data_IF_423064261780
#
_entry.id   IF_423064261780
#
_cell.length_a   1.000
_cell.length_b   1.000
_cell.length_c   1.000
_cell.angle_alpha   90.00
_cell.angle_beta   90.00
_cell.angle_gamma   90.00
#
_symmetry.space_group_name_H-M   'P 1'
#
loop_
_entity.id
_entity.type
_entity.pdbx_description
1 polymer ?
#
# COMPACT_ATOMS: atom_id res chain seq x y z
N UNK A 1 17.53 21.54 8.45
CA UNK A 1 16.84 22.31 9.16
C UNK A 1 15.20 21.91 9.50
N UNK A 2 14.80 21.74 10.70
CA UNK A 2 13.26 21.46 10.28
C UNK A 2 12.30 22.55 9.86
N UNK A 3 11.29 21.77 9.28
CA UNK A 3 10.48 22.57 8.48
C UNK A 3 9.83 23.81 9.44
N UNK A 4 9.28 24.50 9.11
CA UNK A 4 8.57 25.63 9.65
C UNK A 4 7.19 25.26 9.78
N UNK A 5 6.51 24.42 10.70
CA UNK A 5 5.18 24.11 10.73
C UNK A 5 4.71 24.97 11.71
N UNK A 6 3.30 25.54 10.74
CA UNK A 6 2.68 26.53 11.94
C UNK A 6 1.52 25.85 12.67
N UNK A 7 1.36 26.81 14.10
CA UNK A 7 1.36 25.97 15.59
C UNK A 7 -0.44 25.74 15.29
N UNK A 8 -1.37 26.34 14.15
CA UNK A 8 -2.31 25.50 13.66
C UNK A 8 -2.52 24.33 13.06
N UNK A 9 -1.50 24.21 12.21
CA UNK A 9 -1.34 22.55 11.39
C UNK A 9 -0.83 21.65 12.98
N UNK A 10 -0.07 21.97 13.38
CA UNK A 10 0.28 21.14 14.96
C UNK A 10 -0.92 20.73 15.47
N UNK A 11 -1.94 21.52 15.99
CA UNK A 11 -3.13 21.69 16.42
C UNK A 11 -3.99 20.48 15.93
N UNK A 12 -4.47 20.77 14.47
CA UNK A 12 -4.86 19.51 13.27
C UNK A 12 -4.49 18.74 13.16
N UNK A 13 -2.94 18.32 13.43
CA UNK A 13 -2.29 17.12 13.03
C UNK A 13 -2.52 16.26 14.45
N UNK A 14 -2.30 17.13 15.66
CA UNK A 14 -2.29 16.51 17.14
C UNK A 14 -3.96 16.07 17.26
N UNK A 15 -4.93 16.68 16.75
CA UNK A 15 -6.68 16.45 16.80
C UNK A 15 -6.89 15.25 16.03
N UNK A 16 -6.09 15.26 14.88
CA UNK A 16 -6.72 13.59 13.67
C UNK A 16 -6.19 12.59 15.11
N UNK A 17 -4.54 12.48 15.45
CA UNK A 17 -4.03 11.42 15.66
C UNK A 17 -4.21 11.41 16.88
N UNK A 18 -5.45 10.95 17.28
CA UNK A 18 -6.03 10.42 18.98
C UNK A 18 -6.49 9.36 18.37
N UNK A 19 -6.92 8.48 20.01
CA UNK A 19 -7.80 7.78 20.18
C UNK A 19 -8.98 7.94 19.34
N UNK A 20 -9.84 6.79 19.14
CA UNK A 20 -10.91 7.39 18.59
C UNK A 20 -11.95 8.04 19.03
N UNK A 21 -12.25 7.81 19.98
CA UNK A 21 -12.61 8.39 21.17
C UNK A 21 -12.89 9.85 21.05
N UNK A 22 -11.43 10.60 21.11
CA UNK A 22 -10.83 12.33 21.78
C UNK A 22 -10.47 12.62 20.04
N UNK A 23 -10.46 11.76 18.84
CA UNK A 23 -10.27 12.34 17.66
C UNK A 23 -11.59 13.35 17.01
N UNK A 24 -10.85 14.23 16.85
CA UNK A 24 -11.48 15.53 15.49
C UNK A 24 -13.13 14.88 14.94
N UNK A 25 -13.93 15.03 15.03
CA UNK A 25 -15.38 14.66 14.83
C UNK A 25 -15.80 13.35 15.45
N UNK A 26 -15.28 12.92 16.53
CA UNK A 26 -15.82 11.39 16.77
C UNK A 26 -16.77 11.80 17.61
N UNK A 27 -16.92 12.82 18.35
CA UNK A 27 -18.18 13.05 19.25
C UNK A 27 -19.80 12.66 19.25
N UNK A 28 -19.89 12.30 18.36
CA UNK A 28 -21.32 11.73 17.54
C UNK A 28 -21.22 10.01 17.83
N UNK A 29 -19.88 9.64 17.46
CA UNK A 29 -19.33 8.26 17.30
C UNK A 29 -19.08 7.55 18.95
N UNK A 30 -18.73 8.63 19.60
CA UNK A 30 -18.54 8.27 21.48
C UNK A 30 -20.23 7.82 21.61
N UNK A 31 -20.82 8.93 21.41
CA UNK A 31 -22.45 8.59 21.94
C UNK A 31 -22.93 7.48 21.49
N UNK A 32 -23.02 7.17 20.12
CA UNK A 32 -23.16 5.69 19.68
C UNK A 32 -22.56 4.70 20.29
N UNK A 33 -21.20 4.64 20.77
CA UNK A 33 -20.49 3.32 21.50
C UNK A 33 -20.87 3.46 23.04
N UNK A 34 -20.93 4.52 23.41
CA UNK A 34 -21.49 4.67 25.34
C UNK A 34 -23.27 4.23 25.31
N UNK A 35 -23.97 3.80 24.46
CA UNK A 35 -25.39 3.54 24.19
C UNK A 35 -26.08 2.17 24.02
N UNK A 36 -24.94 1.25 23.85
CA UNK A 36 -25.44 0.17 22.69
C UNK A 36 -24.46 -1.24 22.86
N UNK A 37 -24.78 -2.31 23.59
CA UNK A 37 -24.56 -3.16 23.43
C UNK A 37 -25.78 -4.03 23.01
N UNK A 38 -26.07 -3.97 21.65
CA UNK A 38 -27.32 -5.22 20.91
C UNK A 38 -28.19 -4.32 20.60
N UNK A 39 -28.31 -3.27 20.05
CA UNK A 39 -29.00 -2.71 19.08
C UNK A 39 -28.69 -2.82 17.88
N UNK A 40 -28.87 -3.00 16.23
CA UNK A 40 -28.32 -2.93 15.30
C UNK A 40 -27.70 -1.19 15.07
N UNK A 41 -26.48 -1.03 14.69
CA UNK A 41 -26.00 0.48 14.38
C UNK A 41 -27.30 0.94 13.27
N UNK A 42 -27.39 2.18 13.86
CA UNK A 42 -28.49 3.04 13.09
C UNK A 42 -27.73 3.18 11.45
N UNK A 43 -27.90 2.24 10.88
CA UNK A 43 -26.95 2.52 9.74
C UNK A 43 -28.79 3.79 8.71
N UNK A 44 -28.18 4.90 8.53
CA UNK A 44 -28.94 5.50 7.30
C UNK A 44 -29.66 4.36 6.57
N UNK A 45 -30.88 4.85 5.63
CA UNK A 45 -31.58 4.16 4.81
C UNK A 45 -30.70 3.39 3.98
N UNK A 46 -29.54 3.82 3.74
CA UNK A 46 -28.46 3.33 2.63
C UNK A 46 -27.39 2.39 3.11
N UNK A 47 -27.34 1.98 4.78
CA UNK A 47 -26.26 1.29 5.04
C UNK A 47 -24.85 2.16 5.65
N UNK A 48 -25.31 3.51 5.35
CA UNK A 48 -23.85 4.07 6.04
C UNK A 48 -23.86 4.42 7.28
N UNK A 49 -22.70 4.38 8.05
CA UNK A 49 -21.98 4.93 9.36
C UNK A 49 -21.73 6.14 9.45
N UNK A 50 -21.96 6.88 8.61
CA UNK A 50 -21.48 8.27 8.34
C UNK A 50 -22.72 9.14 9.17
N UNK A 51 -22.00 10.10 9.74
CA UNK A 51 -23.99 10.60 10.70
C UNK A 51 -23.25 11.89 9.23
N UNK A 52 -24.93 12.52 9.20
CA UNK A 52 -25.02 14.01 8.39
C UNK A 52 -24.13 15.12 9.04
N UNK A 53 -22.99 15.85 8.67
CA UNK A 53 -22.40 16.95 8.88
C UNK A 53 -21.31 16.41 9.90
N UNK A 54 -20.50 15.38 9.51
CA UNK A 54 -19.72 14.80 9.91
C UNK A 54 -18.24 15.46 10.17
N UNK A 55 -18.12 16.59 8.93
CA UNK A 55 -17.49 16.98 8.26
C UNK A 55 -17.04 18.65 9.00
N UNK A 56 -18.08 19.03 9.73
CA UNK A 56 -17.84 20.30 10.13
C UNK A 56 -17.34 20.71 11.55
N UNK A 57 -16.79 19.55 12.18
CA UNK A 57 -15.59 20.17 13.35
C UNK A 57 -14.19 19.89 12.55
N UNK A 58 -14.40 19.69 11.24
CA UNK A 58 -12.65 19.35 10.55
C UNK A 58 -12.78 21.04 9.57
N UNK A 59 -14.30 21.29 8.98
CA UNK A 59 -14.10 22.68 8.18
C UNK A 59 -14.32 23.59 9.16
N UNK A 60 -14.39 23.74 10.44
CA UNK A 60 -14.43 24.65 11.25
C UNK A 60 -13.24 25.05 11.98
N UNK A 61 -11.94 23.98 11.64
CA UNK A 61 -10.93 23.78 12.58
C UNK A 61 -9.68 25.26 11.94
N UNK A 62 -9.26 26.01 12.80
CA UNK A 62 -8.60 27.44 12.83
C UNK A 62 -7.93 26.91 11.90
N UNK A 63 -6.97 25.77 11.39
CA UNK A 63 -5.80 25.51 10.11
C UNK A 63 -6.89 26.13 8.61
N UNK A 64 -7.78 25.38 8.75
CA UNK A 64 -8.82 25.76 7.61
C UNK A 64 -9.62 26.99 7.18
N UNK A 65 -9.31 27.77 8.60
CA UNK A 65 -10.14 28.96 7.97
C UNK A 65 -10.67 29.97 6.93
N UNK A 66 -9.57 29.62 6.14
CA UNK A 66 -9.55 30.51 4.83
C UNK A 66 -9.72 29.96 3.58
N UNK A 67 -9.99 28.73 3.81
CA UNK A 67 -10.53 27.54 2.83
C UNK A 67 -11.81 28.27 2.55
N UNK A 68 -12.29 28.22 1.47
CA UNK A 68 -14.04 28.71 0.85
C UNK A 68 -14.93 27.04 0.49
N UNK A 69 -14.93 26.28 1.38
CA UNK A 69 -15.72 25.09 1.28
C UNK A 69 -16.89 24.96 0.54
N UNK A 70 -17.48 25.94 0.68
CA UNK A 70 -18.49 25.69 -0.44
C UNK A 70 -18.22 26.09 -2.24
N UNK A 71 -17.48 26.64 -2.17
CA UNK A 71 -16.55 26.97 -4.06
C UNK A 71 -15.56 25.95 -3.79
N UNK A 72 -14.64 25.67 -3.18
CA UNK A 72 -13.38 24.31 -3.01
C UNK A 72 -13.15 24.19 -4.86
N UNK A 73 -14.03 23.27 -4.54
CA UNK A 73 -14.42 23.02 -6.53
C UNK A 73 -13.92 23.63 -7.40
N UNK A 74 -14.40 24.93 -7.49
CA UNK A 74 -14.26 25.83 -8.25
C UNK A 74 -12.98 26.58 -8.41
N UNK A 75 -12.39 26.57 -6.90
CA UNK A 75 -11.00 27.60 -7.24
C UNK A 75 -10.09 26.20 -7.80
N UNK A 76 -9.33 27.54 -8.27
CA UNK A 76 -7.92 26.84 -9.19
C UNK A 76 -6.72 25.94 -7.82
N UNK A 77 -6.76 24.80 -8.18
CA UNK A 77 -5.82 24.22 -7.10
C UNK A 77 -4.22 24.72 -7.49
N UNK A 78 -3.32 24.55 -6.03
CA UNK A 78 -2.36 25.13 -6.34
C UNK A 78 -1.17 24.05 -6.43
N UNK A 79 -1.06 23.06 -7.14
CA UNK A 79 -0.53 22.29 -8.43
C UNK A 79 -1.47 22.02 -9.12
N UNK A 80 -0.47 22.62 -10.43
CA UNK A 80 -1.60 21.50 -11.71
C UNK A 80 -0.86 20.65 -12.22
N UNK A 81 -0.99 19.45 -12.45
CA UNK A 81 0.10 18.20 -12.77
C UNK A 81 -0.10 18.83 -14.48
N UNK A 82 1.19 18.77 -15.00
CA UNK A 82 1.79 18.66 -16.76
C UNK A 82 1.32 17.54 -17.26
N UNK A 83 0.63 17.36 -18.44
CA UNK A 83 0.38 15.85 -18.82
C UNK A 83 0.78 16.58 -20.51
N UNK A 84 1.22 15.63 -20.96
CA UNK A 84 2.39 15.11 -22.18
C UNK A 84 1.26 14.62 -23.37
N UNK A 85 0.48 13.67 -22.58
CA UNK A 85 -0.36 12.79 -23.59
C UNK A 85 -1.53 11.91 -22.72
N UNK A 86 -2.26 11.53 -23.87
CA UNK A 86 -3.90 11.06 -22.81
C UNK A 86 -2.92 10.16 -22.36
N UNK A 87 -1.81 9.27 -22.76
CA UNK A 87 -0.92 7.75 -22.05
C UNK A 87 0.14 8.26 -21.54
N UNK A 88 -0.09 9.82 -20.73
CA UNK A 88 1.08 10.16 -20.06
C UNK A 88 1.13 9.47 -18.51
N UNK A 89 2.13 8.42 -17.98
CA UNK A 89 2.46 7.70 -17.15
C UNK A 89 3.25 8.47 -15.52
N UNK A 90 3.87 9.16 -16.25
CA UNK A 90 5.07 9.93 -15.89
C UNK A 90 5.12 10.74 -14.23
N UNK A 91 3.86 10.80 -13.61
CA UNK A 91 3.51 10.86 -12.29
C UNK A 91 3.00 9.32 -11.75
N UNK A 92 3.09 8.48 -12.49
CA UNK A 92 2.60 7.27 -11.82
C UNK A 92 4.66 6.51 -11.51
N UNK A 93 4.93 5.82 -10.97
CA UNK A 93 5.78 5.13 -10.28
C UNK A 93 6.33 4.44 -11.40
N UNK A 94 7.40 4.17 -12.32
CA UNK A 94 7.56 3.46 -12.79
C UNK A 94 7.90 1.86 -12.24
N UNK A 95 7.52 2.05 -11.07
CA UNK A 95 7.54 0.37 -10.63
C UNK A 95 6.82 -0.66 -10.40
N UNK A 96 7.83 -2.24 -10.95
CA UNK A 96 7.43 -3.42 -10.96
C UNK A 96 6.17 -3.30 -11.89
N UNK A 97 6.71 -4.83 -12.60
CA UNK A 97 5.48 -5.35 -13.56
C UNK A 97 4.18 -5.69 -12.33
N UNK A 98 3.23 -5.55 -12.15
CA UNK A 98 1.90 -6.54 -11.63
C UNK A 98 2.77 -7.36 -11.33
N UNK A 99 3.09 -8.35 -10.14
CA UNK A 99 3.62 -9.58 -10.49
C UNK A 99 2.18 -10.44 -9.34
N UNK A 100 1.01 -10.52 -10.22
CA UNK A 100 -0.06 -10.94 -9.47
C UNK A 100 0.20 -12.51 -8.62
N UNK A 101 2.04 -13.03 -8.67
CA UNK A 101 2.00 -13.95 -8.09
C UNK A 101 1.81 -13.87 -6.78
N UNK A 102 0.72 -13.98 -6.30
CA UNK A 102 0.05 -14.57 -4.88
C UNK A 102 1.36 -15.06 -4.48
N UNK A 103 2.37 -14.68 -4.20
CA UNK A 103 3.75 -15.78 -3.58
C UNK A 103 2.72 -16.70 -2.35
N UNK A 104 2.70 -17.92 -2.90
CA UNK A 104 2.27 -18.70 -1.66
C UNK A 104 2.78 -18.51 -0.83
N UNK A 105 3.12 -18.61 0.50
CA UNK A 105 4.23 -18.61 1.42
C UNK A 105 5.09 -20.22 1.76
N UNK A 106 5.15 -20.78 0.64
CA UNK A 106 6.38 -21.62 0.45
C UNK A 106 7.66 -20.68 0.52
N UNK A 107 7.91 -19.94 1.58
CA UNK A 107 9.34 -19.61 1.61
C UNK A 107 10.66 -20.65 0.89
N UNK A 108 10.77 -20.13 -0.42
CA UNK A 108 11.67 -21.41 -1.22
C UNK A 108 13.07 -20.69 -0.61
N UNK A 109 13.81 -21.46 -0.44
CA UNK A 109 15.22 -21.05 0.42
C UNK A 109 15.87 -20.63 -0.40
N UNK A 110 16.25 -18.89 -0.17
CA UNK A 110 17.00 -18.41 -1.44
C UNK A 110 18.18 -18.81 -1.77
N UNK A 111 18.57 -18.06 -2.63
CA UNK A 111 19.81 -19.05 -3.50
C UNK A 111 21.39 -18.61 -2.35
N UNK A 112 22.12 -19.90 -2.39
CA UNK A 112 22.95 -19.53 -1.94
C UNK A 112 24.24 -19.06 -2.52
N UNK A 113 25.64 -18.33 -1.98
CA UNK A 113 26.26 -17.39 -2.48
C UNK A 113 26.87 -18.24 -3.63
N UNK A 114 27.33 -19.99 -3.18
CA UNK A 114 27.56 -20.86 -4.48
C UNK A 114 26.58 -21.03 -5.52
N UNK A 115 25.35 -20.97 -5.37
CA UNK A 115 25.01 -21.04 -6.52
C UNK A 115 24.64 -19.97 -7.26
N UNK A 116 24.46 -18.53 -6.80
CA UNK A 116 24.66 -17.56 -7.24
C UNK A 116 25.67 -17.46 -8.15
N UNK A 117 27.19 -17.66 -7.60
CA UNK A 117 28.62 -17.69 -8.61
C UNK A 117 28.28 -18.38 -9.50
N UNK A 118 27.71 -19.47 -9.49
CA UNK A 118 27.55 -20.87 -10.48
C UNK A 118 26.61 -20.06 -11.86
N UNK A 119 25.63 -19.22 -11.16
CA UNK A 119 24.54 -18.58 -12.23
C UNK A 119 24.92 -17.62 -13.19
N UNK A 120 25.92 -16.98 -12.15
CA UNK A 120 27.08 -15.37 -12.87
C UNK A 120 28.03 -15.98 -13.28
N UNK A 121 28.46 -17.24 -13.65
CA UNK A 121 29.79 -17.92 -13.48
C UNK A 121 30.36 -16.94 -15.16
N UNK A 122 29.77 -16.46 -15.89
CA UNK A 122 30.26 -15.98 -17.07
C UNK A 122 30.34 -14.71 -16.97
N UNK A 123 30.28 -13.98 -15.72
CA UNK A 123 29.80 -12.53 -15.42
C UNK A 123 31.02 -11.97 -14.57
N UNK A 124 31.65 -10.82 -14.42
CA UNK A 124 32.35 -10.40 -13.57
C UNK A 124 32.67 -10.76 -12.06
N UNK A 125 33.69 -11.06 -11.36
CA UNK A 125 33.37 -11.00 -10.01
C UNK A 125 32.69 -10.18 -9.58
N UNK A 126 32.68 -8.44 -9.97
CA UNK A 126 31.80 -7.47 -9.04
C UNK A 126 31.07 -7.36 -8.99
N UNK A 127 30.29 -8.14 -10.18
CA UNK A 127 28.61 -8.42 -10.47
C UNK A 127 28.23 -9.98 -9.87
N UNK A 128 29.10 -10.43 -9.47
CA UNK A 128 28.49 -11.64 -8.60
C UNK A 128 28.77 -11.22 -6.92
N UNK A 129 29.60 -10.17 -6.93
CA UNK A 129 29.68 -9.95 -5.26
C UNK A 129 28.36 -8.80 -5.04
N UNK A 130 28.19 -8.14 -5.93
CA UNK A 130 27.03 -7.27 -6.17
C UNK A 130 25.47 -7.65 -6.13
N UNK A 131 25.45 -9.16 -6.66
CA UNK A 131 23.54 -9.77 -7.03
C UNK A 131 24.04 -10.57 -5.44
N UNK A 132 25.28 -11.30 -4.92
CA UNK A 132 25.54 -12.06 -3.62
C UNK A 132 24.85 -10.85 -2.36
N UNK A 133 25.73 -10.04 -2.06
CA UNK A 133 24.95 -8.48 -1.61
C UNK A 133 23.63 -8.23 -1.44
N UNK A 134 22.95 -8.55 -2.75
CA UNK A 134 22.02 -8.25 -2.75
C UNK A 134 21.04 -8.87 -2.41
N UNK A 135 21.09 -10.01 -2.87
CA UNK A 135 20.32 -11.64 -2.49
C UNK A 135 20.00 -11.17 -0.61
N UNK A 136 21.18 -11.65 -0.19
CA UNK A 136 21.38 -11.28 1.16
C UNK A 136 20.22 -10.08 2.20
N UNK A 137 19.96 -9.45 1.69
CA UNK A 137 19.39 -8.08 2.16
C UNK A 137 17.69 -8.42 1.34
N UNK A 138 17.04 -8.49 2.52
CA UNK A 138 15.48 -8.50 1.75
C UNK A 138 15.12 -7.32 1.51
N UNK A 139 14.27 -6.76 0.54
CA UNK A 139 13.55 -5.69 0.07
C UNK A 139 12.53 -6.09 -0.23
N UNK A 140 11.44 -4.40 0.27
CA UNK A 140 10.25 -4.09 0.64
C UNK A 140 10.62 -3.20 -1.64
N UNK A 141 9.09 -2.62 -1.79
CA UNK A 141 8.99 -1.90 -3.25
C UNK A 141 9.83 -0.43 -3.01
N UNK A 142 10.23 0.27 -1.92
CA UNK A 142 10.71 1.14 -1.59
C UNK A 142 12.50 0.98 -1.32
N UNK A 143 12.87 -0.30 -1.08
CA UNK A 143 14.33 -0.45 -0.95
C UNK A 143 15.05 -1.16 -2.14
N UNK A 144 13.93 -1.69 -3.02
CA UNK A 144 13.96 -2.12 -4.34
C UNK A 144 14.65 -0.70 -5.16
N UNK A 145 13.89 0.12 -5.29
CA UNK A 145 13.71 1.23 -6.17
C UNK A 145 15.58 1.47 -5.40
N UNK A 146 15.72 2.02 -4.09
CA UNK A 146 17.20 2.38 -3.80
C UNK A 146 18.13 1.59 -4.41
N UNK A 147 18.26 0.56 -4.51
CA UNK A 147 19.07 -0.42 -5.03
C UNK A 147 18.68 -0.67 -6.64
N UNK A 148 17.97 -0.25 -7.40
CA UNK A 148 18.12 0.07 -8.84
C UNK A 148 18.63 1.67 -8.79
N UNK A 149 18.36 2.50 -8.14
CA UNK A 149 19.16 3.56 -8.08
C UNK A 149 20.71 3.14 -7.93
N UNK A 150 21.11 2.44 -7.16
CA UNK A 150 22.32 2.06 -6.80
C UNK A 150 23.04 2.04 -8.04
N UNK A 151 22.36 0.50 -8.70
CA UNK A 151 22.88 0.08 -9.89
C UNK A 151 23.01 0.68 -10.87
N UNK A 152 22.36 1.84 -11.09
CA UNK A 152 22.36 2.35 -12.27
C UNK A 152 23.40 3.68 -11.83
N UNK A 153 23.56 4.02 -11.40
CA UNK A 153 24.92 5.06 -10.59
C UNK A 153 26.34 4.92 -10.55
N UNK A 154 26.10 3.22 -11.24
CA UNK A 154 27.69 2.26 -11.03
C UNK A 154 28.03 2.67 -12.34
N UNK A 155 29.16 3.43 -12.66
CA UNK A 155 29.80 3.53 -14.11
C UNK A 155 30.32 2.87 -14.77
N UNK A 156 30.91 1.50 -13.78
CA UNK A 156 31.66 0.67 -14.64
C UNK A 156 31.11 -0.69 -14.60
N UNK A 157 29.66 -0.37 -15.12
CA UNK A 157 28.90 -1.59 -15.42
C UNK A 157 27.77 -1.01 -16.83
N UNK A 158 28.45 -2.17 -17.57
CA UNK A 158 27.75 -2.35 -18.63
C UNK A 158 25.92 -1.65 -18.45
N UNK A 159 25.09 -1.19 -19.51
CA UNK A 159 23.66 -1.32 -19.42
C UNK A 159 22.80 -2.38 -19.45
N UNK A 160 23.57 -3.69 -20.28
CA UNK A 160 23.26 -4.74 -19.88
C UNK A 160 23.91 -5.76 -18.81
N UNK A 161 24.75 -5.03 -17.91
CA UNK A 161 25.02 -5.91 -16.68
C UNK A 161 24.32 -5.21 -15.59
N UNK A 162 23.82 -4.00 -15.63
CA UNK A 162 22.82 -3.03 -14.69
C UNK A 162 21.53 -3.76 -14.74
N UNK A 163 20.94 -3.75 -16.03
CA UNK A 163 20.01 -4.71 -16.25
C UNK A 163 19.50 -6.58 -15.50
N UNK A 164 20.42 -6.63 -16.38
CA UNK A 164 20.77 -7.94 -15.68
C UNK A 164 20.74 -8.06 -14.09
N UNK A 165 21.16 -7.22 -13.36
CA UNK A 165 21.40 -6.97 -11.99
C UNK A 165 20.00 -7.02 -11.46
N UNK A 166 19.15 -5.86 -11.80
CA UNK A 166 18.16 -5.81 -11.76
C UNK A 166 16.68 -6.82 -12.36
N UNK A 167 16.97 -7.42 -13.32
CA UNK A 167 16.27 -8.87 -12.91
C UNK A 167 16.74 -9.65 -12.15
N UNK A 168 17.65 -9.86 -12.15
CA UNK A 168 18.15 -10.89 -10.74
C UNK A 168 17.35 -10.90 -9.99
N UNK A 169 17.38 -9.50 -8.94
CA UNK A 169 17.20 -9.31 -7.91
C UNK A 169 15.85 -9.22 -7.79
N UNK A 170 14.42 -9.31 -9.20
CA UNK A 170 13.56 -9.65 -9.29
C UNK A 170 13.13 -10.78 -8.93
N UNK A 171 13.64 -11.71 -9.69
CA UNK A 171 13.89 -13.04 -10.00
C UNK A 171 13.84 -14.21 -8.66
N UNK A 172 15.35 -13.91 -8.17
CA UNK A 172 16.11 -14.41 -6.97
C UNK A 172 15.93 -13.92 -5.68
N UNK A 173 15.94 -12.45 -5.66
CA UNK A 173 16.11 -11.41 -3.96
C UNK A 173 14.50 -12.24 -3.24
N UNK A 174 15.38 -11.61 -2.34
CA UNK A 174 14.39 -11.96 -0.87
C UNK A 174 13.41 -10.76 -0.78
N UNK A 175 11.98 -10.79 -1.05
CA UNK A 175 11.21 -9.91 -1.17
C UNK A 175 9.99 -9.81 -0.21
N UNK A 176 10.24 -8.75 0.88
CA UNK A 176 9.48 -8.49 2.54
C UNK A 176 7.93 -8.79 1.82
N UNK A 177 7.17 -9.44 2.31
CA UNK A 177 5.99 -9.48 2.13
C UNK A 177 5.52 -8.36 2.97
N UNK A 178 4.37 -7.67 2.15
CA UNK A 178 3.54 -7.16 2.68
C UNK A 178 2.25 -7.54 3.99
N UNK A 179 2.84 -7.31 4.58
CA UNK A 179 1.67 -6.82 6.27
C UNK A 179 0.29 -7.02 5.75
N UNK A 180 -1.04 -7.99 5.90
CA UNK A 180 -2.34 -8.22 6.05
C UNK A 180 -2.64 -6.71 6.20
N UNK A 181 -3.40 -5.89 5.10
CA UNK A 181 -4.15 -4.80 5.48
C UNK A 181 -5.30 -5.13 6.58
N UNK A 182 -6.06 -6.31 6.92
CA UNK A 182 -6.88 -6.58 8.39
C UNK A 182 -5.79 -6.73 9.35
N UNK A 183 -6.08 -6.08 10.09
CA UNK A 183 -5.78 -6.53 11.40
C UNK A 183 -5.94 -7.72 11.97
N UNK A 184 -7.28 -8.48 11.70
CA UNK A 184 -7.07 -9.48 12.27
C UNK A 184 -6.67 -10.81 11.74
N UNK A 185 -6.12 -10.05 10.73
CA UNK A 185 -5.09 -11.24 10.28
C UNK A 185 -3.69 -10.67 10.18
N UNK A 186 -3.12 -10.40 11.22
CA UNK A 186 -1.44 -9.97 11.48
C UNK A 186 -1.47 -10.66 12.86
N UNK A 187 -2.17 -11.23 13.62
CA UNK A 187 -2.32 -12.17 14.73
C UNK A 187 -2.29 -13.68 14.46
N UNK A 188 -0.83 -14.33 14.32
CA UNK A 188 -0.99 -15.62 14.01
C UNK A 188 -1.79 -16.65 14.88
N UNK A 189 -2.10 -16.72 15.79
CA UNK A 189 -2.82 -17.39 16.33
C UNK A 189 -4.87 -17.13 15.88
N UNK A 190 -5.44 -15.90 15.28
CA UNK A 190 -6.58 -15.74 14.70
C UNK A 190 -6.72 -16.21 12.78
N UNK A 191 -5.47 -15.21 12.66
CA UNK A 191 -5.16 -15.52 11.47
C UNK A 191 -5.82 -16.62 10.09
N UNK A 192 -5.75 -17.76 11.09
CA UNK A 192 -6.32 -19.53 10.24
C UNK A 192 -7.58 -19.49 10.10
N UNK A 193 -8.02 -19.20 11.33
CA UNK A 193 -9.53 -19.28 11.72
C UNK A 193 -10.37 -18.13 10.89
N UNK A 194 -10.00 -16.56 10.84
CA UNK A 194 -10.35 -15.39 10.06
C UNK A 194 -10.14 -15.58 8.90
N UNK A 195 -9.56 -16.98 8.46
CA UNK A 195 -9.21 -16.93 6.85
C UNK A 195 -10.49 -18.21 6.45
N UNK A 196 -10.81 -18.94 7.08
CA UNK A 196 -11.48 -20.08 7.01
C UNK A 196 -13.21 -19.84 7.03
N UNK A 197 -13.52 -18.73 8.31
CA UNK A 197 -14.63 -18.19 7.78
C UNK A 197 -15.10 -17.40 7.13
N UNK A 198 -14.06 -16.49 6.40
CA UNK A 198 -14.32 -15.95 5.34
C UNK A 198 -14.28 -16.76 3.97
N UNK A 199 -13.79 -17.59 4.09
CA UNK A 199 -13.48 -18.56 2.70
C UNK A 199 -15.33 -19.08 2.94
N UNK A 200 -15.60 -19.58 4.10
CA UNK A 200 -16.50 -20.70 4.03
C UNK A 200 -17.94 -19.43 3.16
N UNK A 201 -18.24 -17.78 3.50
CA UNK A 201 -18.81 -16.62 3.73
C UNK A 201 -18.59 -16.12 2.47
N UNK A 202 -17.20 -16.26 1.59
CA UNK A 202 -17.21 -15.27 0.78
C UNK A 202 -17.88 -15.66 -0.61
N UNK A 203 -18.75 -17.04 -0.96
CA UNK A 203 -19.40 -16.66 -1.74
C UNK A 203 -20.39 -17.05 -1.82
N UNK A 204 -21.41 -16.51 -0.24
CA UNK A 204 -23.17 -16.60 -0.14
C UNK A 204 -23.62 -15.99 -0.89
N UNK A 205 -24.31 -16.49 -1.97
CA UNK A 205 -24.95 -15.41 -2.64
C UNK A 205 -24.08 -15.01 -4.41
N UNK A 206 -23.09 -16.04 -4.85
CA UNK A 206 -22.55 -16.27 -6.01
C UNK A 206 -22.52 -17.73 -6.68
N UNK A 207 -23.59 -17.82 -7.22
CA UNK A 207 -23.67 -18.82 -7.55
C UNK A 207 -23.61 -19.02 -9.23
N UNK A 208 -22.22 -19.51 -9.24
CA UNK A 208 -21.69 -19.84 -10.87
C UNK A 208 -22.41 -20.62 -11.85
N UNK A 209 -23.88 -19.87 -12.25
CA UNK A 209 -24.10 -20.97 -13.09
C UNK A 209 -23.20 -21.14 -14.66
N UNK A 210 -22.31 -22.14 -14.87
CA UNK A 210 -22.29 -22.57 -16.00
C UNK A 210 -23.46 -22.87 -16.75
N UNK A 211 -23.23 -21.63 -18.47
CA UNK A 211 -23.95 -21.68 -19.57
C UNK A 211 -23.74 -23.17 -20.18
N UNK A 212 -24.50 -24.45 -19.73
CA UNK A 212 -24.77 -25.47 -20.51
C UNK A 212 -24.94 -25.16 -21.93
N UNK A 213 -24.10 -25.13 -22.37
CA UNK A 213 -24.01 -25.13 -24.28
C UNK A 213 -25.29 -26.20 -24.27
N UNK A 214 -26.72 -25.44 -25.31
CA UNK A 214 -27.56 -26.20 -25.86
C UNK A 214 -27.00 -27.13 -26.72
N UNK A 215 -27.22 -28.33 -26.62
CA UNK A 215 -26.56 -29.32 -27.78
C UNK A 215 -28.02 -28.89 -28.83
N UNK A 216 -27.65 -28.48 -30.00
CA UNK A 216 -29.36 -28.80 -31.06
C UNK A 216 -29.08 -29.85 -31.59
#
# INVERSE_FOLDING_TARGET
MRPLVSDRCKDLIYRLIQDKEVRLCSKRYQMLDQHQPGVAATTDLYGRYIFPDDAEDIKAHRFFKSVPWDTLQNTAPPFVPHIDSLEDTHYFDESEPLDDRIESVAEKPGLTDEEVRWILREFRPSIQNVAIRMIHAPYDSGALRSRDLEIDSVSTFLDEEKELLKRFMREYGRRIPKRPRDIILRDDNMKGTAMEVRKQSAFMGYEWHSVRKKSY
#
